data_IF_823193941967
#
_entry.id   IF_823193941967
#
_cell.length_a   1.000
_cell.length_b   1.000
_cell.length_c   1.000
_cell.angle_alpha   90.00
_cell.angle_beta   90.00
_cell.angle_gamma   90.00
#
_symmetry.space_group_name_H-M   'P 1'
#
loop_
_entity.id
_entity.type
_entity.pdbx_description
1 polymer ?
#
# COMPACT_ATOMS: atom_id res chain seq x y z
N UNK A 1 24.22 18.84 8.06
CA UNK A 1 23.68 17.40 6.79
C UNK A 1 23.31 16.13 7.48
N UNK A 2 22.31 15.93 6.71
CA UNK A 2 21.02 14.46 6.97
C UNK A 2 21.63 13.28 6.18
N UNK A 3 21.74 12.05 6.82
CA UNK A 3 21.95 11.24 5.84
C UNK A 3 20.89 9.55 6.74
N UNK A 4 20.19 8.97 5.72
CA UNK A 4 18.88 8.18 6.27
C UNK A 4 19.69 6.54 6.42
N UNK A 5 19.19 6.06 7.18
CA UNK A 5 19.78 4.45 6.84
C UNK A 5 18.50 3.92 7.37
N UNK A 6 18.35 2.50 6.94
CA UNK A 6 17.14 1.36 7.03
C UNK A 6 17.86 0.45 7.33
N UNK A 7 17.37 -0.15 8.52
CA UNK A 7 17.95 -1.37 9.64
C UNK A 7 19.57 -1.09 9.07
N UNK A 8 20.22 0.02 9.75
CA UNK A 8 21.60 0.25 9.70
C UNK A 8 22.16 0.44 8.18
N UNK A 9 21.43 0.26 7.35
CA UNK A 9 22.20 0.47 5.73
C UNK A 9 22.08 1.74 5.63
N UNK A 10 22.64 2.47 4.60
CA UNK A 10 22.74 3.74 4.38
C UNK A 10 21.66 3.91 2.85
N UNK A 11 20.56 4.49 3.10
CA UNK A 11 19.37 4.76 1.91
C UNK A 11 20.41 5.68 0.81
N UNK A 12 19.95 5.02 0.12
CA UNK A 12 20.78 6.53 -1.40
C UNK A 12 19.20 6.52 -1.80
N UNK A 13 19.62 7.42 -2.34
CA UNK A 13 17.98 8.64 -3.84
C UNK A 13 18.28 7.84 -4.97
N UNK A 14 17.86 7.28 -5.54
CA UNK A 14 17.62 7.07 -7.05
C UNK A 14 17.09 7.71 -7.79
N UNK A 15 16.45 8.21 -7.17
CA UNK A 15 15.84 9.79 -8.36
C UNK A 15 14.62 9.27 -9.30
N UNK A 16 13.76 8.00 -8.23
CA UNK A 16 12.93 7.44 -9.11
C UNK A 16 11.91 6.98 -7.30
N UNK A 17 12.01 6.14 -7.12
CA UNK A 17 11.76 5.75 -5.88
C UNK A 17 11.70 5.45 -5.10
N UNK A 18 13.21 6.43 -4.76
CA UNK A 18 13.82 6.75 -3.43
C UNK A 18 14.33 8.59 -3.45
N UNK A 19 13.73 9.40 -3.07
CA UNK A 19 13.43 10.86 -3.19
C UNK A 19 13.89 11.12 -1.79
N UNK A 20 14.72 12.53 -1.67
CA UNK A 20 15.17 12.94 -0.58
C UNK A 20 14.60 14.21 -1.05
N UNK A 21 14.16 14.95 -0.36
CA UNK A 21 13.44 16.32 -0.52
C UNK A 21 14.14 17.55 -0.15
N UNK A 22 13.84 18.40 -0.40
CA UNK A 22 15.15 19.95 -0.19
C UNK A 22 15.05 20.41 1.62
N UNK A 23 14.15 20.12 2.61
CA UNK A 23 13.94 20.31 3.72
C UNK A 23 14.50 18.66 4.39
N UNK A 24 14.87 17.63 3.27
CA UNK A 24 15.91 16.47 3.94
C UNK A 24 14.82 15.66 4.78
N UNK A 25 13.34 15.33 3.84
CA UNK A 25 12.94 14.34 4.09
C UNK A 25 13.34 13.10 3.04
N UNK A 26 13.16 12.08 3.83
CA UNK A 26 12.91 10.62 3.11
C UNK A 26 11.49 10.71 2.25
N UNK A 27 11.50 10.32 1.23
CA UNK A 27 10.19 10.35 0.09
C UNK A 27 10.67 8.38 -0.36
N UNK A 28 9.58 7.70 0.34
CA UNK A 28 9.77 6.66 -0.83
C UNK A 28 8.26 6.09 -1.95
N UNK A 29 8.46 6.27 -2.98
CA UNK A 29 7.63 5.98 -3.75
C UNK A 29 7.20 4.77 -4.07
N UNK A 30 6.21 4.46 -4.37
CA UNK A 30 5.55 2.68 -4.92
C UNK A 30 5.86 1.94 -4.32
N UNK A 31 5.76 1.95 -2.38
CA UNK A 31 5.73 1.29 -1.04
C UNK A 31 5.72 0.18 -1.44
N UNK A 32 7.06 -0.64 -1.17
CA UNK A 32 6.64 -2.44 -1.46
C UNK A 32 6.66 -3.01 -0.26
N UNK A 33 6.59 -4.43 0.31
CA UNK A 33 6.72 -4.79 2.26
C UNK A 33 8.09 -4.92 2.34
N UNK A 34 9.52 -4.83 1.36
CA UNK A 34 10.29 -5.04 1.20
C UNK A 34 10.68 -3.46 2.11
N UNK A 35 10.32 -2.71 2.00
CA UNK A 35 10.56 -1.12 3.01
C UNK A 35 10.13 -1.28 3.84
N UNK A 36 9.63 -1.97 4.52
CA UNK A 36 9.60 -2.18 5.94
C UNK A 36 10.53 -2.24 6.77
N UNK A 37 10.46 -1.53 7.89
CA UNK A 37 11.97 -1.74 8.41
C UNK A 37 12.03 -0.53 9.66
N UNK A 38 13.48 0.11 10.31
CA UNK A 38 13.56 1.07 11.01
C UNK A 38 14.79 1.57 10.49
N UNK A 39 13.96 3.24 10.71
CA UNK A 39 14.51 3.95 9.44
C UNK A 39 14.88 5.29 10.41
N UNK A 40 16.28 5.68 10.36
CA UNK A 40 16.80 6.37 10.85
C UNK A 40 17.48 7.87 10.26
N UNK A 41 17.18 8.80 11.06
CA UNK A 41 17.30 10.08 10.35
C UNK A 41 18.75 10.34 11.11
N UNK A 42 19.78 10.91 10.65
CA UNK A 42 21.22 11.24 11.44
C UNK A 42 21.14 12.42 11.01
N UNK A 43 21.39 13.83 11.54
CA UNK A 43 21.68 15.41 11.29
C UNK A 43 23.27 15.38 12.04
N UNK A 44 24.05 16.04 11.22
CA UNK A 44 25.04 16.42 11.51
C UNK A 44 25.20 18.10 11.16
N UNK A 45 26.28 18.58 12.14
CA UNK A 45 27.16 19.92 11.96
C UNK A 45 27.90 19.35 13.28
N UNK A 46 29.12 20.31 12.36
CA UNK A 46 30.67 19.87 12.15
C UNK A 46 31.01 19.04 13.52
N UNK A 47 30.81 19.50 14.37
CA UNK A 47 30.72 18.99 15.33
C UNK A 47 30.20 18.35 16.49
N UNK A 48 28.44 18.09 15.86
CA UNK A 48 27.20 17.53 16.73
C UNK A 48 26.43 16.69 15.69
N UNK A 49 26.16 15.90 16.49
CA UNK A 49 25.15 14.68 15.94
C UNK A 49 23.86 14.65 16.58
N UNK A 50 22.73 13.87 15.91
CA UNK A 50 21.59 14.08 16.78
C UNK A 50 21.27 13.06 15.23
N UNK A 51 20.14 11.94 16.24
CA UNK A 51 19.38 10.97 15.66
C UNK A 51 18.29 10.88 15.93
N UNK A 52 17.21 10.36 15.42
CA UNK A 52 16.00 10.27 15.61
C UNK A 52 15.29 8.88 14.05
N UNK A 53 15.04 7.99 15.12
CA UNK A 53 14.75 6.49 14.59
C UNK A 53 12.86 6.29 14.28
N UNK A 54 12.46 5.72 13.32
CA UNK A 54 11.44 5.74 13.20
C UNK A 54 10.55 4.45 13.00
N UNK A 55 10.18 3.48 13.11
CA UNK A 55 9.24 2.22 12.64
C UNK A 55 8.28 2.17 11.60
N UNK A 56 8.65 1.97 10.63
CA UNK A 56 8.12 1.79 9.12
C UNK A 56 7.34 0.91 8.42
N UNK A 57 5.65 0.37 9.06
CA UNK A 57 5.89 -0.95 9.04
C UNK A 57 4.42 -0.88 7.23
N UNK A 58 4.75 -1.24 6.42
CA UNK A 58 3.78 -1.58 5.18
C UNK A 58 2.95 -2.31 4.95
N UNK A 59 1.19 -1.74 5.52
CA UNK A 59 0.11 -2.39 5.28
C UNK A 59 -0.24 -2.33 4.33
N UNK A 60 0.08 -3.42 3.18
CA UNK A 60 -0.75 -3.94 2.36
C UNK A 60 -1.94 -3.51 2.37
N UNK A 61 -2.75 -2.57 1.88
CA UNK A 61 -4.00 -1.90 1.30
C UNK A 61 -4.78 -3.71 0.81
N UNK A 62 -5.16 -4.78 1.93
CA UNK A 62 -6.42 -5.14 2.07
C UNK A 62 -7.41 -4.73 2.16
N UNK A 63 -7.69 -4.06 0.75
CA UNK A 63 -9.37 -3.79 0.50
C UNK A 63 -9.56 -5.58 0.53
N UNK A 64 -9.22 -6.29 0.96
CA UNK A 64 -9.39 -7.50 0.94
C UNK A 64 -8.97 -8.39 2.46
N UNK A 65 -9.84 -7.30 3.30
CA UNK A 65 -10.32 -8.79 4.17
C UNK A 65 -11.92 -9.02 3.87
N UNK A 66 -12.06 -9.58 2.55
CA UNK A 66 -12.55 -10.55 2.21
C UNK A 66 -11.72 -11.90 2.93
N UNK A 67 -12.62 -12.15 3.32
CA UNK A 67 -13.10 -13.08 4.27
C UNK A 67 -12.14 -14.76 3.06
N UNK A 68 -11.58 -15.47 3.14
CA UNK A 68 -11.24 -16.25 2.35
C UNK A 68 -12.25 -17.01 1.94
N UNK A 69 -13.42 -16.86 2.61
CA UNK A 69 -14.63 -17.61 2.16
C UNK A 69 -15.66 -16.85 1.22
N UNK A 70 -15.17 -15.68 0.75
CA UNK A 70 -15.85 -14.70 0.01
C UNK A 70 -15.78 -15.27 -1.57
N UNK A 71 -17.14 -16.39 -2.07
CA UNK A 71 -17.47 -16.93 -2.87
C UNK A 71 -18.56 -16.53 -3.88
N UNK A 72 -18.97 -16.23 -4.87
CA UNK A 72 -20.11 -16.32 -5.81
C UNK A 72 -20.86 -17.22 -5.15
N UNK A 73 -22.55 -16.76 -4.93
CA UNK A 73 -23.53 -17.43 -4.62
C UNK A 73 -24.19 -17.51 -5.92
N UNK A 74 -23.94 -18.15 -7.02
CA UNK A 74 -24.49 -18.37 -8.42
C UNK A 74 -25.77 -18.92 -8.31
N UNK A 75 -26.02 -19.69 -7.44
CA UNK A 75 -27.81 -20.21 -7.35
C UNK A 75 -29.05 -18.80 -6.70
N UNK A 76 -28.44 -18.16 -6.16
CA UNK A 76 -29.34 -16.87 -5.74
C UNK A 76 -28.85 -15.64 -7.08
N UNK A 77 -27.92 -15.14 -7.66
CA UNK A 77 -27.50 -14.71 -8.72
C UNK A 77 -26.48 -15.12 -9.90
N UNK A 78 -26.90 -14.69 -11.02
CA UNK A 78 -25.98 -14.30 -11.64
C UNK A 78 -25.02 -13.67 -12.07
N UNK A 79 -24.10 -13.42 -11.39
CA UNK A 79 -22.84 -12.67 -11.26
C UNK A 79 -22.22 -12.30 -12.13
N UNK A 80 -22.15 -12.75 -13.73
CA UNK A 80 -21.96 -12.17 -14.42
C UNK A 80 -22.64 -11.10 -15.11
N UNK A 81 -23.82 -11.46 -15.03
CA UNK A 81 -24.84 -10.78 -15.32
C UNK A 81 -24.75 -9.31 -14.61
N UNK A 82 -24.66 -9.39 -13.09
CA UNK A 82 -24.62 -8.46 -11.94
C UNK A 82 -23.25 -7.16 -12.66
N UNK A 83 -21.45 -7.94 -12.74
CA UNK A 83 -21.26 -7.56 -13.17
C UNK A 83 -21.40 -6.77 -14.62
N UNK A 84 -21.73 -7.18 -15.79
CA UNK A 84 -22.23 -6.57 -16.55
C UNK A 84 -23.12 -5.56 -16.61
N UNK A 85 -24.36 -5.69 -15.99
CA UNK A 85 -24.83 -4.50 -15.64
C UNK A 85 -24.45 -3.35 -14.57
N UNK A 86 -23.03 -3.30 -14.35
CA UNK A 86 -22.60 -3.02 -13.02
C UNK A 86 -23.72 -2.70 -11.93
N UNK A 87 -24.22 -3.43 -11.66
CA UNK A 87 -24.84 -3.44 -10.04
C UNK A 87 -24.33 -4.10 -8.98
N UNK A 88 -23.06 -4.32 -9.42
CA UNK A 88 -21.94 -4.61 -7.89
C UNK A 88 -22.03 -2.87 -6.38
N UNK A 89 -22.65 -2.06 -7.03
CA UNK A 89 -23.10 -0.84 -6.23
C UNK A 89 -24.33 -1.47 -5.12
N UNK A 90 -25.05 -2.34 -6.13
CA UNK A 90 -25.90 -2.83 -5.09
C UNK A 90 -25.69 -3.49 -3.71
N UNK A 91 -26.09 -3.26 -2.69
CA UNK A 91 -25.43 -3.96 -1.34
C UNK A 91 -26.33 -5.52 -1.67
N UNK A 92 -27.42 -5.60 -1.87
CA UNK A 92 -28.61 -6.93 -2.55
C UNK A 92 -27.23 -7.92 -3.27
N UNK A 93 -26.88 -7.73 -4.74
CA UNK A 93 -26.37 -8.33 -5.19
C UNK A 93 -25.08 -7.84 -5.32
N UNK A 94 -24.32 -7.31 -4.06
CA UNK A 94 -22.85 -7.31 -3.91
C UNK A 94 -22.60 -8.65 -2.97
N UNK A 95 -23.85 -8.80 -2.16
CA UNK A 95 -23.80 -9.82 -0.98
C UNK A 95 -23.70 -11.02 -2.02
N UNK A 96 -23.95 -11.23 -2.90
CA UNK A 96 -24.01 -12.93 -3.51
C UNK A 96 -23.10 -12.85 -4.44
N UNK A 97 -22.70 -11.93 -5.31
CA UNK A 97 -21.51 -11.85 -6.24
C UNK A 97 -20.43 -11.17 -5.39
N UNK A 98 -19.71 -11.56 -4.24
CA UNK A 98 -18.87 -10.65 -3.76
C UNK A 98 -17.35 -10.55 -4.43
N UNK A 99 -17.57 -11.92 -4.94
CA UNK A 99 -15.84 -12.35 -5.63
C UNK A 99 -15.41 -11.87 -6.93
N UNK A 100 -17.03 -11.76 -7.86
CA UNK A 100 -16.73 -11.28 -9.00
C UNK A 100 -16.73 -9.60 -9.07
N UNK A 101 -17.50 -9.17 -8.12
CA UNK A 101 -17.76 -7.82 -8.07
C UNK A 101 -16.40 -7.09 -7.78
N UNK A 102 -15.67 -7.93 -6.38
CA UNK A 102 -14.82 -7.31 -6.34
C UNK A 102 -13.59 -7.02 -7.32
N UNK A 103 -13.19 -8.39 -7.63
CA UNK A 103 -12.44 -8.95 -8.91
C UNK A 103 -12.67 -7.62 -10.13
N UNK A 104 -13.77 -6.78 -10.33
CA UNK A 104 -14.49 -6.10 -11.22
C UNK A 104 -13.95 -4.77 -10.88
N UNK A 105 -14.27 -4.25 -9.29
CA UNK A 105 -13.46 -3.10 -8.79
C UNK A 105 -11.69 -2.88 -9.41
N UNK A 106 -11.16 -3.94 -8.66
CA UNK A 106 -9.53 -4.03 -8.96
C UNK A 106 -9.36 -3.63 -10.41
N UNK A 107 -9.80 -4.15 -11.43
CA UNK A 107 -9.86 -3.74 -12.58
C UNK A 107 -10.24 -2.36 -13.16
N UNK A 108 -11.23 -1.46 -12.72
CA UNK A 108 -11.61 -0.63 -13.20
C UNK A 108 -10.55 0.59 -12.55
N UNK A 109 -9.93 0.35 -11.64
CA UNK A 109 -9.01 1.27 -11.00
C UNK A 109 -7.46 1.38 -11.19
N UNK A 110 -7.35 0.73 -12.70
CA UNK A 110 -6.32 0.74 -13.42
C UNK A 110 -6.39 0.90 -14.26
#
# INVERSE_FOLDING_TARGET
>A
FLSDNRNGVPVRPDGRDILLSSDGGLILNKVKASDEGSYTCNAYTGIYSVSATAEVRVIKDSLQDVSPDCVDQNELANCKLIVYARLCTNQYYSSFCCASCTKHSQKSSR
#
